data_IF_983185493005
#
_entry.id   IF_983185493005
#
_cell.length_a   1.000
_cell.length_b   1.000
_cell.length_c   1.000
_cell.angle_alpha   90.00
_cell.angle_beta   90.00
_cell.angle_gamma   90.00
#
_symmetry.space_group_name_H-M   'P 1'
#
loop_
_entity.id
_entity.type
_entity.pdbx_description
1 polymer ?
#
# COMPACT_ATOMS: atom_id res chain seq x y z
N UNK A 1 -5.29 -19.07 -9.78
CA UNK A 1 -5.69 -17.85 -10.17
C UNK A 1 -4.82 -16.53 -8.62
N UNK A 2 -3.85 -16.47 -9.11
CA UNK A 2 -2.65 -15.69 -8.20
C UNK A 2 -2.79 -14.05 -8.71
N UNK A 3 -3.76 -13.32 -8.34
CA UNK A 3 -3.86 -12.22 -8.35
C UNK A 3 -2.79 -11.54 -7.49
N UNK A 4 -1.78 -10.77 -8.16
CA UNK A 4 -0.75 -10.20 -7.62
C UNK A 4 -1.02 -8.88 -8.06
N UNK A 5 -1.03 -7.87 -7.27
CA UNK A 5 -1.06 -6.33 -7.45
C UNK A 5 0.54 -6.02 -8.49
N UNK A 6 1.23 -7.04 -8.69
CA UNK A 6 2.22 -7.23 -9.29
C UNK A 6 1.81 -8.40 -10.91
N UNK A 7 1.16 -7.67 -12.09
CA UNK A 7 1.46 -8.64 -13.34
C UNK A 7 1.02 -7.20 -14.71
N UNK A 8 2.12 -7.07 -15.07
CA UNK A 8 2.44 -6.81 -16.37
C UNK A 8 3.85 -6.22 -16.37
N UNK A 9 5.31 -6.75 -16.53
CA UNK A 9 5.95 -6.91 -17.61
C UNK A 9 6.24 -5.83 -17.62
N UNK A 10 7.20 -4.52 -17.74
CA UNK A 10 8.02 -3.69 -17.92
C UNK A 10 9.28 -3.64 -17.41
N UNK A 11 10.17 -3.64 -17.86
CA UNK A 11 12.00 -4.01 -17.91
C UNK A 11 12.35 -2.42 -16.54
N UNK A 12 11.36 -1.79 -15.96
CA UNK A 12 11.98 -0.67 -15.44
C UNK A 12 11.26 -0.63 -13.64
N UNK A 13 10.75 -1.54 -13.28
CA UNK A 13 10.69 -1.63 -11.87
C UNK A 13 11.93 -2.63 -11.49
N UNK A 14 12.88 -2.12 -10.63
CA UNK A 14 13.87 -2.72 -10.42
C UNK A 14 13.67 -3.51 -8.73
N UNK A 15 13.40 -4.70 -8.19
CA UNK A 15 13.74 -5.04 -6.98
C UNK A 15 14.45 -3.96 -5.86
N UNK A 16 15.30 -3.75 -6.10
CA UNK A 16 15.31 -2.17 -5.12
C UNK A 16 14.43 -1.45 -5.26
N UNK A 17 13.63 -1.00 -6.06
CA UNK A 17 12.71 -0.04 -6.33
C UNK A 17 11.74 -0.31 -4.72
N UNK A 18 10.95 -1.27 -5.10
CA UNK A 18 10.39 -2.41 -4.16
C UNK A 18 10.56 -2.33 -2.62
N UNK A 19 11.78 -2.63 -2.68
CA UNK A 19 12.87 -2.67 -1.13
C UNK A 19 12.72 -1.01 -0.90
N UNK A 20 12.71 0.12 -1.61
CA UNK A 20 13.12 1.05 -0.92
C UNK A 20 11.94 1.96 -0.21
N UNK A 21 10.83 1.18 -1.43
CA UNK A 21 9.22 1.78 -0.40
C UNK A 21 9.21 0.89 0.00
N UNK A 22 8.99 -0.50 0.81
CA UNK A 22 8.68 -0.92 1.61
C UNK A 22 9.64 -0.86 3.19
N UNK A 23 10.95 -0.24 2.90
CA UNK A 23 11.60 0.52 3.99
C UNK A 23 11.07 1.75 4.83
N UNK A 24 10.13 2.29 3.98
CA UNK A 24 9.67 3.81 4.79
C UNK A 24 7.81 3.39 5.20
N UNK A 25 7.67 2.34 4.87
CA UNK A 25 6.09 1.81 5.40
C UNK A 25 6.06 2.07 6.89
N UNK A 26 7.49 1.51 7.57
CA UNK A 26 7.61 1.35 9.34
C UNK A 26 7.29 3.33 9.90
N UNK A 27 7.38 4.45 8.90
CA UNK A 27 7.02 5.40 9.15
C UNK A 27 5.75 6.17 9.17
N UNK A 28 4.76 4.99 8.72
CA UNK A 28 3.38 5.51 8.32
C UNK A 28 2.87 5.74 9.76
N UNK A 29 1.90 6.87 9.93
CA UNK A 29 0.84 7.30 10.86
C UNK A 29 2.07 7.61 12.35
N UNK A 30 3.28 8.38 11.70
CA UNK A 30 4.27 8.61 12.86
C UNK A 30 3.92 10.08 12.37
N UNK A 31 3.89 10.74 14.07
CA UNK A 31 3.66 12.47 13.85
C UNK A 31 4.84 13.04 13.05
N UNK A 32 5.98 12.93 12.99
CA UNK A 32 6.96 13.45 12.25
C UNK A 32 6.83 13.04 10.55
N UNK A 33 6.37 12.38 10.13
CA UNK A 33 5.99 11.80 8.92
C UNK A 33 4.30 11.59 8.66
N UNK A 34 3.85 12.36 8.76
CA UNK A 34 2.07 12.74 8.70
C UNK A 34 2.00 12.99 6.95
N UNK A 35 3.32 13.81 6.40
CA UNK A 35 2.73 14.00 4.77
C UNK A 35 3.08 12.44 4.52
N UNK A 36 3.41 11.18 4.62
CA UNK A 36 4.13 10.59 4.18
C UNK A 36 2.96 8.95 4.42
N UNK A 37 2.20 9.49 5.28
CA UNK A 37 1.19 8.80 5.88
C UNK A 37 0.22 9.01 5.02
N UNK A 38 -0.58 10.71 4.68
CA UNK A 38 -0.74 11.08 3.72
C UNK A 38 -0.78 10.72 2.09
N UNK A 39 0.71 10.49 1.86
CA UNK A 39 0.94 10.33 0.42
C UNK A 39 0.52 8.83 0.67
N UNK A 40 0.90 8.11 1.37
CA UNK A 40 0.43 6.47 1.49
C UNK A 40 -1.63 6.11 1.32
N UNK A 41 -1.86 7.21 1.98
CA UNK A 41 -3.78 6.85 1.85
C UNK A 41 -4.00 7.19 0.59
N UNK A 42 -3.19 8.33 -0.14
CA UNK A 42 -4.05 9.25 -1.20
C UNK A 42 -3.51 7.97 -2.50
N UNK A 43 -2.45 7.35 -2.39
CA UNK A 43 -2.00 6.54 -3.20
C UNK A 43 -2.74 5.13 -3.04
N UNK A 44 -3.13 4.52 -1.94
CA UNK A 44 -3.95 3.58 -2.06
C UNK A 44 -5.37 3.56 -2.24
N UNK A 45 -5.69 4.70 -2.20
CA UNK A 45 -6.91 5.71 -2.60
C UNK A 45 -7.27 5.50 -4.34
N UNK A 46 -6.49 5.84 -4.68
CA UNK A 46 -6.79 6.73 -6.05
C UNK A 46 -6.28 5.55 -6.77
N UNK A 47 -5.49 4.67 -6.49
CA UNK A 47 -4.66 3.31 -7.56
C UNK A 47 -5.31 2.27 -6.51
N UNK A 48 -6.46 2.17 -5.76
CA UNK A 48 -7.04 1.14 -5.38
C UNK A 48 -6.21 -0.42 -5.02
N UNK A 49 -5.05 0.18 -4.78
CA UNK A 49 -4.27 -1.12 -4.39
C UNK A 49 -3.59 -0.70 -3.12
N UNK A 50 -3.10 -2.21 -1.77
CA UNK A 50 -3.00 -1.77 -0.72
C UNK A 50 -1.41 -2.48 -0.17
N UNK A 51 -0.83 -1.25 0.28
CA UNK A 51 0.51 -2.08 0.13
C UNK A 51 1.64 -1.83 -1.04
N UNK A 52 2.84 -2.35 -1.50
CA UNK A 52 3.78 -2.25 -2.49
C UNK A 52 3.45 -3.25 -3.60
N UNK A 53 3.83 -4.60 -2.95
CA UNK A 53 3.14 -5.75 -3.54
C UNK A 53 2.12 -6.14 -2.92
N UNK A 54 1.49 -6.32 -1.82
CA UNK A 54 0.03 -6.86 -0.99
C UNK A 54 -0.18 -6.05 0.39
N UNK A 55 -0.95 -6.44 0.89
CA UNK A 55 -1.75 -5.59 1.98
C UNK A 55 -0.83 -6.32 3.06
N UNK A 56 0.12 -7.63 3.28
CA UNK A 56 0.54 -8.57 4.12
C UNK A 56 1.84 -7.28 4.28
N UNK A 57 2.07 -6.68 2.84
CA UNK A 57 3.46 -5.92 3.19
C UNK A 57 3.03 -4.79 4.23
N UNK A 58 2.06 -4.56 5.04
CA UNK A 58 1.97 -3.98 6.15
C UNK A 58 2.44 -4.74 7.50
N UNK A 59 1.43 -6.18 7.16
CA UNK A 59 2.01 -6.43 8.85
C UNK A 59 3.42 -7.45 8.72
N UNK A 60 3.87 -7.27 7.31
CA UNK A 60 5.88 -7.85 7.32
C UNK A 60 6.67 -6.41 7.81
N UNK A 61 6.34 -5.09 7.39
CA UNK A 61 7.08 -4.26 7.73
C UNK A 61 6.93 -3.35 8.54
N UNK A 62 5.53 -3.43 9.27
CA UNK A 62 5.40 -2.68 10.10
C UNK A 62 4.45 -3.15 11.23
N UNK A 63 4.13 -2.60 12.70
CA UNK A 63 3.63 -3.67 13.64
C UNK A 63 1.98 -3.61 13.37
N UNK A 64 1.51 -3.18 12.52
CA UNK A 64 0.50 -3.17 12.13
C UNK A 64 -0.10 -4.61 12.28
N UNK A 65 -1.70 -5.03 12.62
CA UNK A 65 -2.24 -6.44 12.92
C UNK A 65 -3.22 -6.74 11.23
N UNK A 66 -3.47 -5.19 11.15
CA UNK A 66 -4.27 -5.13 9.76
C UNK A 66 -3.97 -3.68 8.68
N UNK A 67 -3.56 -4.05 7.54
CA UNK A 67 -3.54 -2.88 6.46
C UNK A 67 -4.49 -1.30 7.23
N UNK A 68 -4.43 -0.29 6.65
CA UNK A 68 -4.74 1.02 7.29
C UNK A 68 -5.97 1.14 6.19
N UNK A 69 -7.12 2.02 6.66
CA UNK A 69 -8.12 1.55 5.98
C UNK A 69 -8.98 2.47 4.87
N UNK A 70 -7.34 3.21 4.25
CA UNK A 70 -7.42 3.41 3.03
C UNK A 70 -7.58 2.28 1.88
N UNK A 71 -6.85 1.08 2.47
CA UNK A 71 -6.81 0.11 1.82
C UNK A 71 -8.79 -0.38 1.34
N UNK A 72 -9.29 0.10 2.20
CA UNK A 72 -10.78 -0.39 1.64
C UNK A 72 -11.24 0.20 0.76
N UNK A 73 -12.23 -0.45 -0.13
CA UNK A 73 -12.92 -0.47 -1.57
C UNK A 73 -13.84 0.82 -0.73
N UNK A 74 -14.51 0.49 0.63
CA UNK A 74 -15.45 1.83 0.54
C UNK A 74 -14.99 1.91 2.66
N UNK A 75 -14.44 2.82 2.09
CA UNK A 75 -13.73 3.72 3.72
C UNK A 75 -14.49 3.72 4.56
N UNK A 76 -14.51 3.31 5.77
CA UNK A 76 -15.56 3.81 6.91
C UNK A 76 -14.18 3.50 8.32
N UNK A 77 -14.01 4.13 9.35
CA UNK A 77 -13.22 3.78 10.49
C UNK A 77 -13.44 2.26 10.73
N UNK A 78 -12.22 1.80 10.75
CA UNK A 78 -11.98 0.04 11.21
C UNK A 78 -12.73 -1.03 9.74
N UNK A 79 -12.73 -0.17 8.33
CA UNK A 79 -13.29 -1.15 7.65
C UNK A 79 -11.57 -2.27 7.50
N UNK A 80 -10.79 -1.83 7.33
CA UNK A 80 -9.75 -2.82 7.19
C UNK A 80 -9.80 -3.89 8.47
N UNK A 81 -9.85 -4.07 9.51
CA UNK A 81 -10.10 -4.60 10.38
C UNK A 81 -10.92 -5.40 10.28
N UNK A 82 -12.13 -5.19 10.17
CA UNK A 82 -13.57 -5.76 9.41
C UNK A 82 -13.04 -6.95 8.20
N UNK A 83 -12.18 -6.28 7.54
CA UNK A 83 -12.28 -6.65 6.05
C UNK A 83 -10.93 -8.31 6.49
N UNK A 84 -9.91 -7.72 7.36
CA UNK A 84 -8.73 -8.78 7.45
C UNK A 84 -9.56 -9.81 8.33
N UNK A 85 -10.63 -9.93 9.05
CA UNK A 85 -11.66 -10.99 9.78
C UNK A 85 -12.47 -11.62 9.16
N UNK A 86 -13.12 -10.87 7.76
CA UNK A 86 -14.25 -11.44 7.42
C UNK A 86 -13.98 -11.38 5.99
N UNK A 87 -13.75 -10.74 5.04
CA UNK A 87 -13.73 -10.80 4.07
C UNK A 87 -12.41 -10.10 3.25
N UNK A 88 -11.71 -10.54 2.62
CA UNK A 88 -10.22 -9.88 2.06
C UNK A 88 -10.59 -8.98 0.48
N UNK A 89 -11.82 -9.62 0.24
CA UNK A 89 -12.11 -8.67 -0.83
C UNK A 89 -12.22 -7.29 -0.83
N UNK A 90 -13.18 -6.90 0.67
CA UNK A 90 -13.61 -5.40 0.78
C UNK A 90 -11.86 -4.52 0.31
N UNK A 91 -10.69 -4.97 0.74
CA UNK A 91 -9.89 -4.81 0.55
C UNK A 91 -9.34 -4.33 -1.28
N UNK A 92 -8.67 -3.30 -1.19
CA UNK A 92 -8.25 -2.91 -2.84
C UNK A 92 -7.06 -3.72 -3.24
N UNK A 93 -7.76 -4.62 -4.28
CA UNK A 93 -6.59 -5.70 -5.04
C UNK A 93 -6.65 -5.93 -6.38
N UNK A 94 -6.91 -3.78 -7.07
CA UNK A 94 -6.93 -4.02 -7.99
C UNK A 94 -5.89 -2.53 -8.75
N UNK A 95 -5.47 -2.65 -10.47
CA UNK A 95 -4.65 -1.28 -10.66
C UNK A 95 -3.05 -1.06 -9.63
N UNK A 96 -2.39 -1.52 -10.56
CA UNK A 96 -0.37 -1.63 -10.38
C UNK A 96 -0.11 -0.06 -10.93
N UNK A 97 0.38 0.52 -9.99
CA UNK A 97 0.75 1.74 -10.42
C UNK A 97 2.30 1.41 -10.82
N UNK A 98 3.36 2.33 -11.80
CA UNK A 98 4.17 1.71 -11.51
C UNK A 98 4.87 2.35 -10.54
N UNK A 99 5.73 1.22 -9.70
CA UNK A 99 6.52 1.42 -8.50
C UNK A 99 7.39 2.60 -9.11
N UNK A 100 7.95 2.66 -10.06
CA UNK A 100 8.45 4.20 -10.32
C UNK A 100 7.59 5.99 -9.91
N UNK A 101 6.16 5.90 -10.09
CA UNK A 101 5.34 6.87 -9.81
C UNK A 101 5.24 6.84 -8.69
N UNK A 102 5.26 6.21 -7.55
CA UNK A 102 5.14 5.83 -6.11
C UNK A 102 6.71 5.70 -5.61
N UNK A 103 7.97 6.46 -6.08
CA UNK A 103 8.63 6.27 -5.98
C UNK A 103 9.19 7.98 -6.11
N UNK A 104 8.81 8.26 -7.05
CA UNK A 104 8.84 10.19 -7.42
C UNK A 104 8.11 10.73 -6.35
N UNK A 105 6.73 10.00 -5.75
CA UNK A 105 5.89 10.71 -5.11
C UNK A 105 6.49 10.81 -3.74
N UNK A 106 7.19 9.42 -3.48
CA UNK A 106 8.00 9.50 -2.26
C UNK A 106 9.37 10.04 -1.76
N UNK A 107 10.49 10.15 -3.25
CA UNK A 107 11.38 10.96 -3.67
C UNK A 107 11.35 12.61 -4.14
N UNK A 108 10.23 13.12 -3.62
CA UNK A 108 9.81 14.71 -5.02
C UNK A 108 8.89 15.89 -4.05
N UNK A 109 8.29 14.77 -3.07
CA UNK A 109 7.70 16.32 -2.06
C UNK A 109 8.62 15.85 -0.29
#
# INVERSE_FOLDING_TARGET
MELHCYVLSKPLVHRSDMISLKSRMPNYGLQRYQWLTHTWNTFQTEFKCCGVIYFTDWLEMTEMEWPPDSCCSNQYPGCARHAHYRDLSDLHQEVSTPVTLLLLLFNVI
#
